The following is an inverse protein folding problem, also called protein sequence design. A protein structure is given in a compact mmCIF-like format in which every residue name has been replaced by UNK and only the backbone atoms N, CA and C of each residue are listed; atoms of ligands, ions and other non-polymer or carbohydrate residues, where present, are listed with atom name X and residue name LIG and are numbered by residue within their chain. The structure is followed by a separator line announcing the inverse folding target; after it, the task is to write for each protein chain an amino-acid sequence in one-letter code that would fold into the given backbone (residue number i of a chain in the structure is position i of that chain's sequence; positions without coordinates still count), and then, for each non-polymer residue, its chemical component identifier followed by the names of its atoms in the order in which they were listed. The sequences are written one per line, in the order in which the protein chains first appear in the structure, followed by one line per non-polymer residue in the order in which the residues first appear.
data_IF_297715523884
#
_entry.id   IF_297715523884
#
_cell.length_a   1.000
_cell.length_b   1.000
_cell.length_c   1.000
_cell.angle_alpha   90.00
_cell.angle_beta   90.00
_cell.angle_gamma   90.00
#
_symmetry.space_group_name_H-M   'P 1'
#
loop_
_entity.id
_entity.type
_entity.pdbx_description
1 polymer ?
#
# COMPACT_ATOMS: atom_id res chain seq x y z
N UNK A 1 51.54 4.66 8.35
CA UNK A 1 52.07 5.27 7.38
C UNK A 1 51.85 4.71 6.36
N UNK A 2 51.79 6.01 5.19
CA UNK A 2 51.18 5.64 3.44
C UNK A 2 49.92 4.87 3.04
N UNK A 3 48.98 5.38 2.41
CA UNK A 3 49.02 6.28 1.27
C UNK A 3 47.65 6.66 0.84
N UNK A 4 47.61 8.41 0.77
CA UNK A 4 46.89 9.19 0.64
C UNK A 4 46.27 9.26 -1.47
N UNK A 5 45.54 9.35 -1.63
CA UNK A 5 45.13 9.53 -3.25
C UNK A 5 44.07 8.44 -3.49
N UNK A 6 43.01 9.13 -4.62
CA UNK A 6 42.19 10.47 -4.83
C UNK A 6 41.50 10.38 -5.31
N UNK A 7 40.52 11.63 -5.54
CA UNK A 7 39.24 11.90 -5.89
C UNK A 7 38.56 11.59 -7.15
N UNK A 8 37.58 10.94 -7.28
CA UNK A 8 36.95 11.85 -8.63
C UNK A 8 35.01 11.49 -8.00
N UNK A 9 34.71 12.73 -7.78
CA UNK A 9 33.29 13.00 -7.89
C UNK A 9 32.94 13.26 -9.65
N UNK A 10 32.33 12.61 -10.17
CA UNK A 10 31.07 12.55 -11.26
C UNK A 10 29.93 12.89 -11.26
N UNK A 11 30.04 14.30 -11.20
CA UNK A 11 28.54 14.80 -11.33
C UNK A 11 28.48 14.64 -12.64
N UNK A 12 27.08 13.61 -12.93
CA UNK A 12 26.61 13.45 -14.45
C UNK A 12 24.70 14.27 -13.86
N UNK A 13 24.77 15.59 -14.03
CA UNK A 13 23.42 15.91 -14.17
C UNK A 13 22.97 15.68 -15.82
N UNK A 14 22.32 15.36 -15.84
CA UNK A 14 21.34 15.76 -17.32
C UNK A 14 19.85 15.20 -17.17
N UNK A 15 19.17 16.29 -16.70
CA UNK A 15 17.74 16.21 -17.14
C UNK A 15 17.12 16.58 -18.04
N UNK A 16 16.06 16.04 -18.73
CA UNK A 16 15.26 16.25 -19.65
C UNK A 16 13.99 15.76 -19.30
N UNK A 17 12.87 16.41 -19.70
CA UNK A 17 11.71 16.27 -19.43
C UNK A 17 10.90 15.22 -20.07
N UNK A 18 10.02 14.80 -19.11
CA UNK A 18 8.48 14.41 -19.54
C UNK A 18 7.55 14.08 -18.26
N UNK A 19 6.80 14.18 -18.13
CA UNK A 19 5.44 13.60 -16.72
C UNK A 19 4.50 13.12 -17.69
N UNK A 20 4.90 12.04 -17.79
CA UNK A 20 3.07 10.95 -18.02
C UNK A 20 2.42 11.58 -16.83
N UNK A 21 1.57 12.30 -16.96
CA UNK A 21 0.31 12.61 -16.79
C UNK A 21 -0.69 11.32 -16.23
N UNK A 22 -0.17 10.40 -15.40
CA UNK A 22 -1.31 9.29 -15.33
C UNK A 22 -1.77 9.93 -14.13
N UNK A 23 -3.42 10.19 -13.86
CA UNK A 23 -4.33 10.05 -12.28
C UNK A 23 -4.15 11.21 -11.91
N UNK A 24 -3.93 12.77 -12.01
CA UNK A 24 -3.90 14.04 -11.12
C UNK A 24 -5.16 14.22 -10.78
N UNK A 25 -6.09 13.95 -10.81
CA UNK A 25 -7.66 14.10 -11.38
C UNK A 25 -8.13 13.32 -10.01
N UNK A 26 -7.76 12.23 -10.25
CA UNK A 26 -8.22 11.23 -9.14
C UNK A 26 -7.62 11.94 -7.79
N UNK A 27 -6.41 11.74 -7.29
CA UNK A 27 -6.22 12.45 -6.07
C UNK A 27 -6.71 13.94 -5.43
N UNK A 28 -7.07 14.59 -6.31
CA UNK A 28 -7.45 16.02 -6.39
C UNK A 28 -8.67 15.94 -5.32
N UNK A 29 -9.63 15.05 -5.87
CA UNK A 29 -11.07 14.68 -5.68
C UNK A 29 -11.09 13.95 -4.50
N UNK A 30 -10.17 12.90 -4.44
CA UNK A 30 -9.74 12.13 -2.82
C UNK A 30 -9.28 13.21 -1.57
N UNK A 31 -8.52 13.98 -1.95
CA UNK A 31 -8.19 15.11 -1.12
C UNK A 31 -9.33 16.05 -0.40
N UNK A 32 -9.79 16.49 -1.81
CA UNK A 32 -11.03 17.46 -1.49
C UNK A 32 -11.91 16.80 -0.74
N UNK A 33 -12.26 15.51 -0.74
CA UNK A 33 -13.50 14.43 -0.14
C UNK A 33 -13.29 14.16 0.99
N UNK A 34 -11.72 13.74 1.68
CA UNK A 34 -11.13 13.95 2.32
C UNK A 34 -10.91 15.08 3.51
N UNK A 35 -10.81 16.19 3.04
CA UNK A 35 -10.64 17.36 3.96
C UNK A 35 -12.28 17.65 4.34
N UNK A 36 -12.59 17.70 3.22
CA UNK A 36 -14.22 17.49 3.96
C UNK A 36 -15.09 16.99 4.99
N UNK A 37 -15.14 15.32 4.69
CA UNK A 37 -15.19 14.55 5.74
C UNK A 37 -14.55 14.76 6.73
N UNK A 38 -13.29 15.29 7.28
CA UNK A 38 -13.04 15.70 8.91
C UNK A 38 -13.24 16.73 9.15
N UNK A 39 -13.50 17.85 8.25
CA UNK A 39 -14.05 19.13 8.68
C UNK A 39 -15.87 18.69 9.15
N UNK A 40 -16.64 18.20 8.64
CA UNK A 40 -18.00 17.59 9.04
C UNK A 40 -17.74 16.64 10.27
N UNK A 41 -16.94 16.06 10.27
CA UNK A 41 -16.92 15.25 11.38
C UNK A 41 -16.69 16.06 12.70
N UNK A 42 -15.28 16.55 12.75
CA UNK A 42 -15.01 17.65 13.85
C UNK A 42 -16.31 18.61 14.43
N UNK A 43 -17.42 19.00 13.51
CA UNK A 43 -18.06 19.90 13.86
C UNK A 43 -19.37 19.02 14.26
N UNK A 44 -19.55 17.81 13.71
CA UNK A 44 -20.39 16.84 14.39
C UNK A 44 -20.10 16.61 15.97
N UNK A 45 -19.10 16.49 16.06
CA UNK A 45 -17.96 15.83 17.46
C UNK A 45 -18.17 16.99 18.45
N UNK A 46 -18.16 17.65 18.19
CA UNK A 46 -18.28 19.30 18.95
C UNK A 46 -19.47 19.87 19.19
N UNK A 47 -20.61 19.60 18.69
CA UNK A 47 -21.91 19.76 19.05
C UNK A 47 -22.24 21.24 18.26
N UNK A 48 -21.24 21.84 17.65
CA UNK A 48 -21.70 23.59 17.81
C UNK A 48 -22.34 23.86 16.22
N UNK A 49 -23.77 24.21 17.14
CA UNK A 49 -24.77 24.74 15.37
C UNK A 49 -23.79 25.77 14.31
N UNK A 50 -24.29 25.76 13.13
CA UNK A 50 -23.57 26.04 12.13
C UNK A 50 -23.74 27.91 12.51
N UNK A 51 -23.28 28.89 12.42
CA UNK A 51 -23.59 30.38 12.51
C UNK A 51 -24.85 30.30 11.60
N UNK A 52 -25.90 30.87 11.85
CA UNK A 52 -26.62 31.42 11.42
C UNK A 52 -26.25 32.50 10.42
N UNK A 53 -26.42 32.54 9.12
CA UNK A 53 -26.43 33.35 8.09
C UNK A 53 -27.39 34.69 8.02
N UNK A 54 -26.95 35.53 7.87
CA UNK A 54 -28.70 36.61 8.04
C UNK A 54 -29.41 36.09 6.89
N UNK A 55 -30.31 36.32 6.49
CA UNK A 55 -31.10 36.26 5.33
C UNK A 55 -31.86 37.19 4.39
N UNK A 56 -31.13 37.48 3.05
CA UNK A 56 -31.16 38.10 1.88
C UNK A 56 -32.58 37.99 0.98
N UNK A 57 -33.56 38.44 1.26
CA UNK A 57 -34.69 38.27 0.38
C UNK A 57 -34.22 37.92 -1.14
N UNK A 58 -34.96 36.69 -1.46
CA UNK A 58 -35.20 36.11 -2.86
C UNK A 58 -34.58 35.12 -3.35
N UNK A 59 -34.31 33.93 -2.54
CA UNK A 59 -34.05 33.09 -3.89
C UNK A 59 -35.32 31.48 -3.45
N UNK A 60 -35.92 31.20 -4.42
CA UNK A 60 -36.90 29.83 -4.43
C UNK A 60 -36.10 28.74 -4.07
N UNK A 61 -36.81 27.51 -3.57
CA UNK A 61 -36.22 26.70 -2.26
C UNK A 61 -35.28 25.78 -3.91
N UNK A 62 -33.80 25.39 -4.35
CA UNK A 62 -33.46 24.91 -4.67
C UNK A 62 -32.98 23.49 -3.95
N UNK A 63 -33.63 22.67 -4.21
CA UNK A 63 -33.31 21.29 -3.76
C UNK A 63 -32.05 21.31 -3.65
N UNK A 64 -31.71 20.44 -2.07
CA UNK A 64 -29.79 20.02 -2.24
C UNK A 64 -29.98 19.21 -2.98
N UNK A 65 -28.84 18.78 -3.56
CA UNK A 65 -28.53 17.73 -4.20
C UNK A 65 -28.39 16.37 -3.50
N UNK A 66 -29.08 15.23 -3.55
CA UNK A 66 -29.47 14.37 -2.90
C UNK A 66 -27.53 13.80 -2.21
N UNK A 67 -27.05 13.75 -0.76
CA UNK A 67 -25.97 13.26 -0.34
C UNK A 67 -25.79 11.91 -1.33
N UNK A 68 -24.55 12.11 -2.11
CA UNK A 68 -24.09 10.64 -2.64
C UNK A 68 -24.03 9.66 -1.48
N UNK A 69 -24.53 8.43 -1.31
CA UNK A 69 -24.07 7.72 -0.40
C UNK A 69 -22.89 7.36 -0.58
N UNK A 70 -22.35 7.05 0.70
CA UNK A 70 -20.63 6.24 0.28
C UNK A 70 -20.85 5.08 -0.50
N UNK A 71 -19.86 5.04 -2.06
CA UNK A 71 -19.92 3.91 -2.57
C UNK A 71 -19.19 2.79 -1.80
N UNK A 72 -20.07 1.58 -1.64
CA UNK A 72 -19.17 -0.02 -0.85
C UNK A 72 -17.86 0.51 -1.50
N UNK A 73 -16.89 -0.10 -0.53
CA UNK A 73 -15.84 -0.36 -1.29
C UNK A 73 -15.53 -2.17 -2.03
N UNK A 74 -14.62 -1.57 -3.01
CA UNK A 74 -14.82 -2.86 -3.57
C UNK A 74 -14.13 -4.02 -2.82
N UNK A 75 -14.12 -5.55 -3.08
CA UNK A 75 -13.69 -6.38 -2.59
C UNK A 75 -12.01 -6.31 -2.62
N UNK A 76 -11.34 -5.70 -3.08
CA UNK A 76 -9.86 -5.49 -3.43
C UNK A 76 -9.70 -4.63 -2.70
N UNK A 77 -10.43 -3.48 -2.47
CA UNK A 77 -9.62 -2.54 -1.13
C UNK A 77 -10.19 -2.73 0.38
N UNK A 78 -11.43 -3.93 0.28
CA UNK A 78 -11.28 -4.24 1.59
C UNK A 78 -10.54 -5.22 1.53
N UNK A 79 -9.86 -6.14 1.06
CA UNK A 79 -8.42 -7.03 1.06
C UNK A 79 -7.20 -6.42 1.60
N UNK A 80 -6.72 -5.30 0.73
CA UNK A 80 -5.85 -4.36 0.61
C UNK A 80 -5.32 -4.00 1.75
N UNK A 81 -7.04 -3.12 2.61
CA UNK A 81 -7.23 -2.49 3.85
C UNK A 81 -6.35 -3.35 4.97
N UNK A 82 -6.87 -4.84 4.62
CA UNK A 82 -7.00 -5.25 5.95
C UNK A 82 -5.35 -6.12 6.21
N UNK A 83 -4.70 -6.01 4.99
CA UNK A 83 -3.31 -6.55 4.46
C UNK A 83 -2.17 -5.61 5.37
N UNK A 84 -2.95 -4.45 5.01
CA UNK A 84 -2.08 -3.30 5.61
C UNK A 84 -2.43 -3.27 6.99
N UNK A 85 -3.58 -3.15 7.54
CA UNK A 85 -3.78 -3.39 9.29
C UNK A 85 -3.27 -4.33 9.46
N UNK A 86 -2.82 -5.91 8.85
CA UNK A 86 -2.09 -6.89 9.59
C UNK A 86 -0.56 -6.28 9.29
N UNK A 87 -0.22 -5.56 8.91
CA UNK A 87 1.07 -5.01 8.34
C UNK A 87 1.21 -4.17 9.74
N UNK A 88 0.99 -3.18 9.90
CA UNK A 88 1.00 -2.35 10.62
C UNK A 88 1.51 -2.16 12.50
N UNK A 89 0.77 -3.50 12.94
CA UNK A 89 1.51 -4.14 14.37
C UNK A 89 3.07 -4.23 13.81
N UNK A 90 3.49 -4.81 12.68
CA UNK A 90 5.00 -5.38 12.29
C UNK A 90 5.97 -4.43 12.41
N UNK A 91 5.55 -3.13 12.27
CA UNK A 91 6.92 -2.02 11.83
C UNK A 91 7.37 -1.34 13.47
N UNK A 92 6.79 -1.80 14.37
CA UNK A 92 7.53 -2.25 15.91
C UNK A 92 8.67 -3.28 15.70
N UNK A 93 10.17 -2.97 16.87
CA UNK A 93 10.77 -3.88 16.87
C UNK A 93 10.65 -4.86 17.78
N UNK A 94 9.27 -4.73 18.75
CA UNK A 94 8.67 -5.61 19.20
C UNK A 94 7.39 -6.55 19.09
N UNK A 95 7.08 -6.33 17.57
CA UNK A 95 5.85 -6.58 17.38
C UNK A 95 6.26 -7.88 16.33
N UNK A 96 7.24 -8.58 15.90
CA UNK A 96 7.47 -9.47 15.24
C UNK A 96 6.87 -10.95 16.12
N UNK A 97 6.16 -11.13 16.93
CA UNK A 97 5.39 -11.45 17.38
C UNK A 97 4.98 -12.75 16.56
N UNK A 98 4.93 -13.99 17.03
CA UNK A 98 4.16 -15.04 15.97
C UNK A 98 2.62 -15.19 15.78
N UNK A 99 1.96 -14.11 16.25
CA UNK A 99 0.37 -14.06 16.29
C UNK A 99 0.37 -12.66 15.28
N UNK A 100 1.05 -12.00 15.00
CA UNK A 100 1.22 -10.94 14.10
C UNK A 100 2.05 -11.27 13.16
N UNK A 101 2.58 -11.93 12.64
CA UNK A 101 2.92 -13.04 11.54
C UNK A 101 1.67 -13.99 11.19
N UNK A 102 1.33 -14.50 11.77
CA UNK A 102 0.43 -15.55 11.11
C UNK A 102 -0.93 -14.67 11.20
N UNK A 103 -1.01 -13.40 11.98
CA UNK A 103 -2.40 -12.30 11.30
C UNK A 103 -2.43 -11.87 9.74
N UNK A 104 -0.76 -11.58 9.61
CA UNK A 104 -0.45 -11.57 8.33
C UNK A 104 -0.92 -11.96 7.20
N UNK A 105 -0.09 -13.34 7.91
CA UNK A 105 -0.30 -14.84 6.96
C UNK A 105 -1.93 -15.30 6.02
N UNK A 106 -3.01 -15.09 6.96
CA UNK A 106 -3.96 -15.26 6.98
C UNK A 106 -4.79 -14.54 6.32
N UNK A 107 -4.64 -13.03 6.32
CA UNK A 107 -5.00 -11.96 5.13
C UNK A 107 -4.63 -12.31 3.91
N UNK A 108 -2.85 -12.52 3.84
CA UNK A 108 -2.97 -13.02 2.14
C UNK A 108 -3.18 -14.25 2.06
N UNK A 109 -3.98 -14.57 2.49
CA UNK A 109 -4.64 -15.90 2.26
C UNK A 109 -5.99 -15.61 1.96
N UNK A 110 -6.68 -15.01 2.80
CA UNK A 110 -8.18 -14.53 2.89
C UNK A 110 -8.26 -13.49 1.38
N UNK A 111 -7.03 -12.98 1.26
CA UNK A 111 -7.19 -12.15 -0.18
C UNK A 111 -7.01 -12.36 -1.43
N UNK A 112 -6.62 -14.04 -1.25
CA UNK A 112 -6.55 -15.09 -2.82
C UNK A 112 -7.40 -15.46 -3.56
N UNK A 113 -7.83 -15.11 -4.06
CA UNK A 113 -9.33 -15.17 -5.04
C UNK A 113 -9.02 -16.15 -6.42
N UNK A 114 -9.34 -17.02 -6.81
CA UNK A 114 -9.72 -18.59 -7.48
C UNK A 114 -9.41 -19.59 -7.49
N UNK A 115 -9.45 -19.90 -8.42
CA UNK A 115 -9.30 -21.57 -8.63
C UNK A 115 -7.45 -21.88 -7.30
N UNK A 116 -6.71 -21.33 -8.30
CA UNK A 116 -5.49 -21.78 -7.84
C UNK A 116 -4.95 -20.73 -6.83
N UNK A 117 -4.96 -20.55 -5.64
CA UNK A 117 -4.36 -20.16 -4.03
C UNK A 117 -3.01 -20.65 -4.06
N UNK A 118 -2.27 -19.96 -3.49
CA UNK A 118 -1.20 -19.83 -2.89
C UNK A 118 -0.93 -20.68 -1.65
N UNK A 119 0.07 -21.14 -1.46
CA UNK A 119 0.17 -22.43 -0.71
C UNK A 119 0.37 -21.40 0.99
N UNK A 120 0.04 -22.22 2.02
CA UNK A 120 -0.05 -21.43 2.95
C UNK A 120 1.64 -21.40 3.41
N UNK A 121 2.24 -22.51 3.43
CA UNK A 121 3.71 -22.21 3.83
C UNK A 121 4.33 -21.15 3.00
N UNK A 122 4.34 -20.99 1.91
CA UNK A 122 5.11 -19.75 0.70
C UNK A 122 4.76 -18.26 1.79
N UNK A 123 3.10 -18.42 1.74
CA UNK A 123 2.72 -16.81 2.36
C UNK A 123 3.45 -16.87 3.67
N UNK A 124 3.46 -17.96 4.61
CA UNK A 124 3.94 -17.49 6.24
C UNK A 124 5.31 -17.36 5.41
N UNK A 125 6.26 -17.34 4.70
CA UNK A 125 7.35 -17.09 4.51
C UNK A 125 7.46 -15.47 4.27
N UNK A 126 6.59 -15.41 3.62
CA UNK A 126 6.34 -13.73 3.13
C UNK A 126 6.31 -12.78 4.31
N UNK A 127 5.09 -13.24 4.83
CA UNK A 127 4.92 -12.95 6.45
C UNK A 127 6.29 -13.15 7.68
N UNK A 128 7.28 -13.82 7.62
CA UNK A 128 8.56 -14.18 8.36
C UNK A 128 9.21 -13.04 7.93
N UNK A 129 9.36 -13.11 6.58
CA UNK A 129 10.56 -12.09 5.96
C UNK A 129 10.02 -10.37 6.09
N UNK A 130 8.78 -10.29 5.51
CA UNK A 130 8.49 -8.90 6.25
C UNK A 130 8.36 -8.22 7.69
N UNK A 131 7.94 -9.38 8.84
CA UNK A 131 8.88 -9.71 10.27
C UNK A 131 9.89 -8.99 10.53
N UNK A 132 10.60 -9.40 9.75
CA UNK A 132 12.52 -9.50 9.53
C UNK A 132 12.82 -7.92 8.99
N UNK A 133 12.12 -7.71 8.24
CA UNK A 133 12.14 -6.38 7.50
C UNK A 133 11.66 -5.15 8.17
N UNK A 134 10.38 -4.89 8.35
CA UNK A 134 9.89 -4.18 8.63
C UNK A 134 9.97 -3.19 10.23
N UNK A 135 11.05 -3.71 11.16
CA UNK A 135 11.25 -3.15 12.53
C UNK A 135 12.76 -2.45 11.76
N UNK A 136 13.02 -3.05 10.90
CA UNK A 136 13.92 -2.13 9.89
C UNK A 136 14.04 -0.70 9.69
N UNK A 137 12.69 -0.48 8.98
CA UNK A 137 11.91 0.50 7.91
C UNK A 137 11.66 1.61 8.91
N UNK A 138 12.83 2.32 9.50
CA UNK A 138 12.34 3.88 10.13
C UNK A 138 11.75 4.24 9.90
N UNK A 139 11.69 5.00 8.13
CA UNK A 139 11.00 5.86 7.75
C UNK A 139 9.65 5.29 6.97
N UNK A 140 9.20 4.49 6.81
CA UNK A 140 7.88 3.57 6.24
C UNK A 140 6.54 4.47 6.64
N UNK A 141 6.23 5.35 5.87
CA UNK A 141 5.64 6.13 6.11
C UNK A 141 3.95 5.54 5.34
N UNK A 142 2.63 5.89 5.85
CA UNK A 142 1.51 5.15 5.86
C UNK A 142 1.27 4.66 4.03
N UNK A 143 1.52 5.76 3.10
CA UNK A 143 1.76 5.76 2.00
C UNK A 143 1.96 4.66 1.26
N UNK A 144 4.05 4.04 2.23
CA UNK A 144 4.17 3.14 1.59
C UNK A 144 3.79 2.47 2.11
N UNK A 145 3.19 2.01 3.56
CA UNK A 145 2.37 0.61 3.50
C UNK A 145 1.13 0.30 2.40
N UNK A 146 1.13 1.34 2.31
CA UNK A 146 -0.53 0.97 1.63
C UNK A 146 0.42 0.13 0.10
N UNK A 147 1.36 1.09 -0.72
CA UNK A 147 1.97 0.24 -1.76
C UNK A 147 2.01 -1.13 -1.72
N UNK A 148 2.78 -1.40 -0.31
CA UNK A 148 3.58 -2.63 -0.27
C UNK A 148 1.59 -3.75 -0.38
N UNK A 149 1.08 -3.19 0.71
CA UNK A 149 -0.22 -4.12 0.59
C UNK A 149 -0.98 -4.40 -0.67
N UNK A 150 -1.01 -2.90 -1.47
CA UNK A 150 -1.20 -3.30 -2.55
C UNK A 150 -0.77 -4.56 -3.71
N UNK A 151 0.66 -4.27 -3.84
CA UNK A 151 1.80 -5.05 -4.20
C UNK A 151 1.10 -6.62 -3.79
N UNK A 152 1.25 -6.90 -2.75
CA UNK A 152 1.13 -8.07 -2.04
C UNK A 152 -0.05 -8.41 -2.42
N UNK A 153 -1.28 -7.55 -2.10
CA UNK A 153 -2.78 -8.25 -2.90
C UNK A 153 -3.27 -8.07 -4.25
N UNK A 154 -1.93 -7.79 -5.08
CA UNK A 154 -2.02 -8.34 -6.72
C UNK A 154 -1.32 -9.24 -7.05
N UNK A 155 -0.22 -9.79 -6.08
CA UNK A 155 0.97 -11.48 -6.52
C UNK A 155 -0.30 -12.48 -5.59
N UNK A 156 -1.03 -12.33 -4.48
CA UNK A 156 -1.77 -13.48 -4.43
C UNK A 156 -3.22 -13.96 -5.38
N UNK A 157 -3.04 -12.49 -6.18
CA UNK A 157 -4.58 -12.66 -7.02
C UNK A 157 -3.65 -12.30 -8.80
N UNK A 158 -2.11 -12.94 -8.95
CA UNK A 158 -1.51 -12.60 -9.79
C UNK A 158 -2.07 -13.61 -11.34
N UNK A 159 -2.69 -14.39 -11.31
CA UNK A 159 -3.10 -15.30 -12.33
C UNK A 159 -3.24 -14.93 -13.67
N UNK A 160 -4.14 -13.83 -13.80
CA UNK A 160 -3.89 -13.13 -15.29
C UNK A 160 -2.61 -12.27 -15.43
N UNK A 161 -2.52 -12.04 -14.19
CA UNK A 161 -1.28 -10.58 -14.72
C UNK A 161 -0.02 -11.25 -15.17
N UNK A 162 0.76 -10.48 -16.42
CA UNK A 162 1.87 -10.68 -17.18
C UNK A 162 2.90 -11.01 -16.15
N UNK A 163 4.21 -12.17 -16.25
CA UNK A 163 4.99 -12.33 -15.54
C UNK A 163 5.66 -11.29 -15.27
N UNK A 164 6.59 -10.64 -15.50
CA UNK A 164 7.07 -9.34 -15.79
C UNK A 164 6.09 -8.48 -14.89
N UNK A 165 5.08 -8.62 -14.72
CA UNK A 165 4.60 -7.52 -13.85
C UNK A 165 4.47 -7.55 -12.48
N UNK A 166 3.89 -8.98 -12.69
CA UNK A 166 3.99 -9.90 -11.30
C UNK A 166 5.32 -9.41 -10.12
N UNK A 167 6.54 -9.82 -10.91
CA UNK A 167 7.66 -9.68 -10.43
C UNK A 167 8.72 -8.31 -10.32
N UNK A 168 7.98 -7.30 -10.82
CA UNK A 168 8.04 -5.89 -10.80
C UNK A 168 7.07 -5.38 -9.10
N UNK A 169 5.88 -6.30 -9.33
CA UNK A 169 5.74 -5.74 -8.23
C UNK A 169 6.40 -6.36 -6.62
N UNK A 170 6.79 -7.35 -6.87
CA UNK A 170 7.65 -7.69 -5.59
C UNK A 170 9.07 -7.12 -5.89
N UNK A 171 9.63 -6.45 -6.65
CA UNK A 171 10.84 -5.67 -6.72
C UNK A 171 10.03 -4.31 -6.18
N UNK A 172 9.36 -4.03 -6.23
CA UNK A 172 8.47 -2.37 -5.48
C UNK A 172 8.25 -3.26 -3.60
N UNK A 173 7.63 -4.08 -3.60
CA UNK A 173 7.79 -4.15 -2.30
C UNK A 173 9.54 -4.37 -1.68
N UNK A 174 10.36 -4.71 -2.41
CA UNK A 174 11.76 -4.38 -1.37
C UNK A 174 12.04 -3.16 -1.89
N UNK A 175 11.81 -2.28 -2.96
CA UNK A 175 12.29 -0.62 -3.08
C UNK A 175 11.74 -0.01 -1.97
N UNK A 176 10.25 -0.40 -1.78
CA UNK A 176 9.85 0.49 -1.07
C UNK A 176 10.59 0.27 0.85
N UNK A 177 10.65 -0.90 1.20
CA UNK A 177 11.26 -1.68 1.99
C UNK A 177 13.18 -0.55 2.46
N UNK A 178 13.57 -0.35 1.02
CA UNK A 178 15.18 -0.15 1.37
C UNK A 178 14.63 1.34 1.92
N UNK A 179 13.99 1.79 0.27
CA UNK A 179 13.62 3.71 0.63
C UNK A 179 13.22 3.83 2.06
N UNK A 180 12.33 3.05 2.65
CA UNK A 180 12.19 3.14 4.15
C UNK A 180 12.96 3.07 5.16
N UNK A 181 14.35 2.40 4.50
CA UNK A 181 15.70 2.09 5.26
C UNK A 181 15.94 1.24 5.80
N UNK A 182 15.21 -0.14 5.52
CA UNK A 182 15.33 -1.89 6.16
C UNK A 182 16.59 -2.04 5.17
N UNK A 183 17.64 -3.08 5.53
CA UNK A 183 18.58 -3.32 5.03
C UNK A 183 18.18 -4.15 3.86
N UNK A 184 19.61 -4.00 2.86
CA UNK A 184 19.21 -4.64 1.39
C UNK A 184 18.71 -6.26 1.60
N UNK A 185 19.95 -7.07 2.27
CA UNK A 185 19.14 -8.26 2.91
C UNK A 185 18.11 -8.74 2.93
N UNK A 186 17.50 -7.74 3.90
CA UNK A 186 15.87 -8.20 4.35
C UNK A 186 15.14 -7.95 3.16
N UNK A 187 15.19 -6.70 2.29
CA UNK A 187 14.34 -6.56 1.38
C UNK A 187 14.36 -7.78 0.24
N UNK A 188 15.44 -7.95 0.27
CA UNK A 188 15.69 -8.91 -1.09
C UNK A 188 15.12 -10.09 -0.82
N UNK A 189 15.56 -10.54 0.50
CA UNK A 189 14.36 -11.69 1.42
C UNK A 189 13.01 -11.69 1.09
N UNK A 190 12.50 -10.57 1.09
CA UNK A 190 11.30 -10.54 1.02
C UNK A 190 10.78 -10.49 -0.20
N UNK A 191 11.22 -9.48 -1.64
CA UNK A 191 10.88 -10.06 -2.61
C UNK A 191 11.61 -11.43 -2.88
N UNK A 192 12.17 -12.17 -2.44
CA UNK A 192 12.67 -13.67 -3.15
C UNK A 192 11.01 -14.50 -2.55
N UNK A 193 10.67 -14.40 -1.31
CA UNK A 193 9.50 -14.73 -0.45
C UNK A 193 8.73 -14.65 -1.59
N UNK A 194 8.14 -13.52 -2.06
CA UNK A 194 7.26 -12.90 -2.71
C UNK A 194 6.94 -13.10 -4.26
N UNK A 195 8.26 -13.33 -4.52
CA UNK A 195 8.05 -14.25 -6.05
C UNK A 195 8.28 -15.60 -5.85
N UNK A 196 8.24 -16.13 -4.98
CA UNK A 196 7.62 -17.65 -5.01
C UNK A 196 6.09 -18.06 -4.96
N UNK A 197 5.18 -16.81 -4.47
CA UNK A 197 3.76 -17.11 -4.69
C UNK A 197 3.11 -16.77 -6.00
N UNK A 198 4.30 -16.05 -7.18
CA UNK A 198 3.93 -16.16 -8.64
C UNK A 198 3.53 -17.46 -9.15
N UNK A 199 4.38 -18.55 -9.39
CA UNK A 199 4.29 -19.45 -9.81
C UNK A 199 3.17 -20.49 -9.11
N UNK A 200 2.60 -20.40 -7.82
CA UNK A 200 2.06 -20.71 -7.37
C UNK A 200 0.26 -20.65 -6.88
N UNK A 201 0.49 -19.17 -8.17
CA UNK A 201 -0.77 -18.81 -8.22
C UNK A 201 -0.99 -18.62 -9.54
N UNK A 202 0.19 -18.16 -10.55
CA UNK A 202 -0.22 -18.43 -12.11
C UNK A 202 0.31 -19.69 -12.76
N UNK A 203 -0.05 -21.07 -11.95
CA UNK A 203 -0.26 -22.58 -12.90
C UNK A 203 -0.59 -22.32 -13.90
N UNK A 204 -0.46 -22.63 -14.49
CA UNK A 204 -0.66 -23.06 -16.31
C UNK A 204 -1.65 -23.63 -16.40
N UNK A 205 -2.91 -23.03 -17.12
CA UNK A 205 -3.96 -23.99 -17.32
C UNK A 205 -3.26 -25.39 -18.05
N UNK A 206 -3.68 -26.36 -17.01
CA UNK A 206 -3.14 -27.89 -17.54
C UNK A 206 -3.79 -28.02 -18.84
N UNK A 207 -3.04 -28.19 -20.27
CA UNK A 207 -3.95 -28.28 -21.35
C UNK A 207 -5.07 -29.38 -20.90
#
# INVERSE_FOLDING_TARGET
MNCFKLFAVACVATRLCSPTAFGQSAQADMIKRRAKGMAEQNNASQGVPPPAKPAAPGATPTKAPPAVAPTPATPQQAATAKIRAALAPLTKAESGTLEHRQALAKELLNAARGADKPFAATVAKVADSLAAALPQASALAANDQQRIAQNLEALVNCSTMPRKQADAAADDVMTVLQAAGASRSASVAVANSAKAVIPEVQKTAKP
#
